data_IF_426301892284
#
_entry.id   IF_426301892284
#
_cell.length_a   1.000
_cell.length_b   1.000
_cell.length_c   1.000
_cell.angle_alpha   90.00
_cell.angle_beta   90.00
_cell.angle_gamma   90.00
#
_symmetry.space_group_name_H-M   'P 1'
#
loop_
_entity.id
_entity.type
_entity.pdbx_description
1 polymer ?
#
# COMPACT_ATOMS: atom_id res chain seq x y z
N UNK A 1 -12.29 -3.12 15.94
CA UNK A 1 -11.78 -4.00 15.39
C UNK A 1 -10.63 -3.75 15.11
N UNK A 2 -9.48 -5.18 14.80
CA UNK A 2 -7.85 -5.14 15.12
C UNK A 2 -7.27 -4.93 13.16
N UNK A 3 -6.23 -4.01 13.64
CA UNK A 3 -5.54 -3.72 12.11
C UNK A 3 -5.22 -5.31 11.82
N UNK A 4 -5.24 -5.32 10.64
CA UNK A 4 -4.13 -6.17 10.12
C UNK A 4 -2.19 -5.79 10.48
N UNK A 5 -1.35 -6.78 11.22
CA UNK A 5 -0.32 -6.91 11.15
C UNK A 5 0.56 -7.32 9.85
N UNK A 6 1.50 -6.16 9.28
CA UNK A 6 1.90 -6.09 7.79
C UNK A 6 3.74 -5.88 8.40
N UNK A 7 4.19 -6.98 7.94
CA UNK A 7 5.87 -6.30 8.41
C UNK A 7 5.97 -6.23 7.05
N UNK A 8 7.51 -5.09 7.62
CA UNK A 8 8.05 -4.37 6.71
C UNK A 8 8.41 -5.11 4.93
N UNK A 9 8.80 -6.90 5.04
CA UNK A 9 8.76 -7.46 3.85
C UNK A 9 7.83 -7.97 2.88
N UNK A 10 6.51 -8.08 4.13
CA UNK A 10 5.70 -8.22 3.34
C UNK A 10 4.77 -7.05 2.36
N UNK A 11 4.56 -5.94 3.40
CA UNK A 11 4.77 -4.71 2.62
C UNK A 11 5.59 -4.44 1.23
N UNK A 12 6.88 -4.80 1.64
CA UNK A 12 7.98 -4.62 -0.22
C UNK A 12 7.46 -5.64 -1.06
N UNK A 13 7.35 -6.59 -0.83
CA UNK A 13 6.13 -7.55 -1.68
C UNK A 13 5.35 -7.19 -2.13
N UNK A 14 4.18 -6.81 -1.28
CA UNK A 14 2.88 -6.08 -1.82
C UNK A 14 2.89 -5.18 -2.68
N UNK A 15 3.41 -4.11 -2.45
CA UNK A 15 4.12 -2.77 -3.46
C UNK A 15 4.68 -3.31 -4.56
N UNK A 16 5.44 -3.90 -4.27
CA UNK A 16 6.22 -4.84 -6.00
C UNK A 16 5.42 -5.20 -6.49
N UNK A 17 4.29 -6.03 -6.03
CA UNK A 17 3.53 -6.71 -7.01
C UNK A 17 1.95 -6.07 -7.30
N UNK A 18 1.66 -5.06 -6.32
CA UNK A 18 0.92 -3.80 -7.26
C UNK A 18 1.59 -3.48 -8.49
N UNK A 19 2.61 -2.73 -8.36
CA UNK A 19 3.50 -2.23 -9.05
C UNK A 19 3.71 -2.90 -10.58
N UNK A 20 3.91 -4.05 -10.56
CA UNK A 20 3.78 -5.04 -11.85
C UNK A 20 2.38 -5.50 -12.53
N UNK A 21 1.24 -5.08 -10.89
CA UNK A 21 0.14 -5.03 -12.11
C UNK A 21 -0.36 -3.56 -12.60
N UNK A 22 0.19 -2.92 -12.28
CA UNK A 22 -0.11 -1.20 -13.02
C UNK A 22 0.59 -1.63 -14.69
N UNK A 23 1.71 -2.10 -14.30
CA UNK A 23 2.70 -2.32 -15.63
C UNK A 23 2.00 -3.40 -16.55
N UNK A 24 0.94 -4.62 -16.15
CA UNK A 24 0.46 -5.11 -17.20
C UNK A 24 0.95 -6.37 -17.12
N UNK A 25 2.60 -6.25 -16.07
CA UNK A 25 2.57 -7.71 -16.38
C UNK A 25 1.96 -8.49 -15.38
N UNK A 26 2.22 -9.56 -14.60
CA UNK A 26 1.59 -10.67 -13.93
C UNK A 26 1.38 -9.15 -12.51
N UNK A 27 1.21 -10.07 -11.25
CA UNK A 27 1.41 -9.46 -10.20
C UNK A 27 -0.32 -9.23 -9.78
N UNK A 28 -0.77 -8.51 -8.46
CA UNK A 28 -1.82 -8.38 -8.00
C UNK A 28 -1.90 -7.20 -7.36
N UNK A 29 -3.44 -6.67 -7.28
CA UNK A 29 -3.58 -5.10 -6.80
C UNK A 29 -3.26 -5.32 -5.22
N UNK A 30 -2.60 -4.24 -5.02
CA UNK A 30 -2.39 -3.99 -2.97
C UNK A 30 -4.02 -3.89 -2.39
N UNK A 31 -4.07 -5.10 -1.71
CA UNK A 31 -5.36 -4.85 -1.13
C UNK A 31 -4.52 -4.93 0.36
N UNK A 32 -4.95 -3.25 1.33
CA UNK A 32 -4.51 -3.22 2.45
C UNK A 32 -5.09 -2.66 3.25
N UNK A 33 -6.64 -3.23 3.25
CA UNK A 33 -7.76 -3.18 3.97
C UNK A 33 -7.18 -3.42 4.78
N UNK A 34 -7.51 -2.32 6.31
CA UNK A 34 -7.43 -2.49 7.89
C UNK A 34 -5.68 -2.83 8.13
N UNK A 35 -4.83 -2.38 7.02
CA UNK A 35 -3.87 -2.55 7.42
C UNK A 35 -3.29 -1.68 8.70
N UNK A 36 -2.26 -2.07 9.75
CA UNK A 36 -1.51 -1.18 10.36
C UNK A 36 -0.04 -0.14 8.95
N UNK A 37 -0.59 0.25 9.21
CA UNK A 37 0.51 1.02 8.40
C UNK A 37 1.46 2.23 8.92
N UNK A 38 1.39 2.15 10.36
CA UNK A 38 1.24 3.24 11.39
C UNK A 38 2.78 3.43 10.89
N UNK A 39 3.57 4.32 10.74
CA UNK A 39 5.15 4.61 10.61
C UNK A 39 5.68 4.24 9.49
N UNK A 40 4.89 3.65 8.23
CA UNK A 40 5.68 2.62 7.27
C UNK A 40 6.14 4.40 6.50
N UNK A 41 6.89 3.14 5.69
CA UNK A 41 7.80 4.07 4.64
C UNK A 41 7.37 3.80 3.28
N UNK A 42 6.87 5.06 2.98
CA UNK A 42 5.69 4.50 1.72
C UNK A 42 6.28 5.29 0.54
N UNK A 43 7.82 6.23 0.77
CA UNK A 43 8.06 7.51 -0.36
C UNK A 43 8.15 6.60 -1.35
N UNK A 44 7.83 7.73 -2.88
CA UNK A 44 7.57 7.48 -4.12
C UNK A 44 6.92 5.68 -4.62
N UNK A 45 5.94 5.41 -3.49
CA UNK A 45 5.09 4.21 -4.23
C UNK A 45 4.27 4.52 -4.86
N UNK A 46 4.43 3.73 -5.82
CA UNK A 46 3.26 3.80 -6.82
C UNK A 46 1.76 2.78 -6.18
N UNK A 47 1.14 3.46 -5.81
CA UNK A 47 -0.03 2.70 -5.16
C UNK A 47 -1.47 3.31 -5.88
N UNK A 48 -1.40 3.99 -7.10
CA UNK A 48 -3.00 3.97 -7.74
C UNK A 48 -3.20 2.80 -7.75
N UNK A 49 -4.75 3.48 -7.51
CA UNK A 49 -5.64 2.25 -7.44
C UNK A 49 -5.92 1.09 -6.77
N UNK A 50 -4.59 1.15 -5.43
CA UNK A 50 -4.62 0.34 -4.21
C UNK A 50 -6.03 0.30 -3.28
N UNK A 51 -6.04 -0.26 -2.41
CA UNK A 51 -7.26 -0.97 -1.86
C UNK A 51 -6.56 -0.10 -0.23
N UNK A 52 -7.07 1.04 0.23
CA UNK A 52 -6.19 0.99 1.08
C UNK A 52 -7.49 1.56 2.61
N UNK A 53 -8.87 1.42 2.44
CA UNK A 53 -9.37 1.16 3.48
C UNK A 53 -9.67 1.26 4.41
N UNK A 54 -9.77 1.50 5.40
CA UNK A 54 -9.77 1.40 6.76
C UNK A 54 -8.12 1.15 7.29
N UNK A 55 -6.96 1.34 6.51
CA UNK A 55 -6.33 1.58 6.97
C UNK A 55 -5.36 2.61 7.75
N UNK A 56 -4.33 2.03 8.61
CA UNK A 56 -4.15 3.29 9.61
C UNK A 56 -2.83 4.06 8.90
N UNK A 57 -2.77 5.11 8.56
CA UNK A 57 -1.60 5.55 7.97
C UNK A 57 -0.71 6.76 8.93
N UNK A 58 -1.23 6.58 10.20
CA UNK A 58 -0.97 7.46 11.07
C UNK A 58 1.09 7.68 10.85
N UNK A 59 1.48 8.60 10.88
CA UNK A 59 2.73 8.77 10.78
C UNK A 59 3.56 8.56 9.55
N UNK A 60 3.00 7.96 8.32
CA UNK A 60 3.74 7.02 7.55
C UNK A 60 4.17 7.91 6.75
N UNK A 61 5.31 7.60 5.85
CA UNK A 61 5.84 8.88 4.87
C UNK A 61 5.33 8.46 3.45
N UNK A 62 4.00 9.27 3.09
CA UNK A 62 3.94 9.37 1.97
C UNK A 62 4.38 10.42 0.92
N UNK A 63 5.09 10.97 1.03
CA UNK A 63 6.04 12.26 0.30
C UNK A 63 6.32 11.17 -1.03
N UNK A 64 5.83 12.08 -2.08
CA UNK A 64 6.17 12.04 -3.65
C UNK A 64 5.24 10.29 -4.34
N UNK A 65 4.59 9.51 -3.09
CA UNK A 65 3.51 8.66 -3.10
C UNK A 65 2.74 8.99 -4.57
N UNK A 66 2.71 7.87 -5.41
CA UNK A 66 0.83 8.04 -6.37
C UNK A 66 0.11 7.67 -4.85
N UNK A 67 -1.25 7.80 -5.11
CA UNK A 67 -2.27 7.99 -4.58
C UNK A 67 -3.75 7.48 -5.30
N UNK A 68 -3.49 8.41 -6.76
CA UNK A 68 -4.52 8.07 -7.47
C UNK A 68 -5.52 7.32 -7.50
N UNK A 69 -6.84 7.60 -7.34
CA UNK A 69 -8.18 6.53 -7.57
C UNK A 69 -7.70 5.15 -6.63
N UNK A 70 -6.76 5.51 -5.41
CA UNK A 70 -7.07 5.06 -4.57
C UNK A 70 -7.97 5.11 -3.63
N UNK A 71 -8.44 3.63 -3.16
CA UNK A 71 -9.52 3.62 -1.81
C UNK A 71 -9.12 3.96 -0.53
N UNK A 72 -9.52 4.78 -0.07
CA UNK A 72 -9.10 5.39 1.42
C UNK A 72 -9.64 5.30 2.54
#
# INVERSE_FOLDING_TARGET
>A
MALRTISKEELDEIVKQHKQWLAGNEGQPADLRSANLRSANLRSANLSSADLRYADLSSADLSSADLSSADL
#
